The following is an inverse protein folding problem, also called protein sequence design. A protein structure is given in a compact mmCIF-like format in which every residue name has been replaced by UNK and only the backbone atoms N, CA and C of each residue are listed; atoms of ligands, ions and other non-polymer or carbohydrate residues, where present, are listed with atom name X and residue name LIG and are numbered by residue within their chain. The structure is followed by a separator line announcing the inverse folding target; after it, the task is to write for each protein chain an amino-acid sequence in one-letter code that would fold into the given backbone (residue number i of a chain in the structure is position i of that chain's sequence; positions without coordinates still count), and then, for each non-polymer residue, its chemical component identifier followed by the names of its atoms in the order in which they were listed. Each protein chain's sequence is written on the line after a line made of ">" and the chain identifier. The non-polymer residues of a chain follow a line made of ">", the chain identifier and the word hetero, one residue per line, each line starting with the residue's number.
data_IF_398042336337
#
_entry.id   IF_398042336337
#
_cell.length_a   1.000
_cell.length_b   1.000
_cell.length_c   1.000
_cell.angle_alpha   90.00
_cell.angle_beta   90.00
_cell.angle_gamma   90.00
#
_symmetry.space_group_name_H-M   'P 1'
#
loop_
_entity.id
_entity.type
_entity.pdbx_description
1 polymer ?
#
# COMPACT_ATOMS: atom_id res chain seq x y z
N UNK A 1 -90.49 8.49 14.10
CA UNK A 1 -91.00 7.87 15.66
C UNK A 1 -90.39 6.08 15.43
N UNK A 2 -89.29 5.65 15.75
CA UNK A 2 -88.80 5.77 17.05
C UNK A 2 -86.64 5.18 16.44
N UNK A 3 -85.74 5.95 16.97
CA UNK A 3 -84.76 5.79 17.75
C UNK A 3 -83.80 4.21 18.12
N UNK A 4 -82.61 4.54 18.21
CA UNK A 4 -81.66 4.31 19.06
C UNK A 4 -81.48 2.42 19.32
N UNK A 5 -80.36 2.13 19.11
CA UNK A 5 -79.49 2.01 19.89
C UNK A 5 -78.31 1.24 19.43
N UNK A 6 -77.53 1.22 19.67
CA UNK A 6 -76.16 0.44 19.69
C UNK A 6 -75.87 -0.13 21.22
N UNK A 7 -75.52 -1.58 21.13
CA UNK A 7 -74.39 -1.56 22.19
C UNK A 7 -74.39 -3.00 21.98
N UNK A 8 -72.82 -3.65 22.04
CA UNK A 8 -71.68 -4.47 21.52
C UNK A 8 -71.49 -5.37 22.97
N UNK A 9 -71.28 -6.52 22.64
CA UNK A 9 -70.22 -7.63 23.11
C UNK A 9 -70.28 -9.09 23.47
N UNK A 10 -69.24 -8.98 22.62
CA UNK A 10 -68.16 -10.23 22.86
C UNK A 10 -68.71 -11.45 23.13
N UNK A 11 -67.28 -12.77 22.86
CA UNK A 11 -66.98 -13.63 23.66
C UNK A 11 -67.30 -15.46 22.52
N UNK A 12 -66.71 -16.17 22.31
CA UNK A 12 -65.56 -16.15 21.80
C UNK A 12 -65.59 -17.52 20.98
N UNK A 13 -64.20 -17.94 20.33
CA UNK A 13 -63.55 -19.42 20.67
C UNK A 13 -62.25 -19.51 19.73
N UNK A 14 -61.43 -19.62 20.28
CA UNK A 14 -59.99 -20.15 19.92
C UNK A 14 -59.63 -20.90 18.45
N UNK A 15 -58.49 -20.80 17.90
CA UNK A 15 -57.93 -21.68 17.39
C UNK A 15 -56.42 -21.47 17.40
N UNK A 16 -55.78 -22.48 18.12
CA UNK A 16 -54.58 -22.73 18.06
C UNK A 16 -54.23 -23.51 17.02
N UNK A 17 -53.13 -22.63 16.52
CA UNK A 17 -51.78 -23.34 15.72
C UNK A 17 -50.70 -23.32 16.20
N UNK A 18 -49.24 -24.24 17.01
CA UNK A 18 -48.32 -24.06 17.08
C UNK A 18 -47.37 -23.89 15.64
N UNK A 19 -46.40 -23.15 15.59
CA UNK A 19 -45.09 -23.55 15.17
C UNK A 19 -44.14 -22.54 15.59
N UNK A 20 -42.71 -23.23 15.70
CA UNK A 20 -41.82 -22.69 16.57
C UNK A 20 -40.48 -22.80 15.78
N UNK A 21 -39.81 -21.81 16.60
CA UNK A 21 -38.20 -21.40 15.76
C UNK A 21 -38.33 -20.40 15.09
N UNK A 22 -38.16 -18.64 15.36
CA UNK A 22 -37.17 -18.20 14.50
C UNK A 22 -35.74 -17.78 15.49
N UNK A 23 -34.95 -19.07 15.28
CA UNK A 23 -33.74 -19.19 15.69
C UNK A 23 -32.92 -18.81 14.74
N UNK A 24 -31.65 -18.36 14.89
CA UNK A 24 -30.95 -17.97 13.52
C UNK A 24 -30.77 -17.16 12.54
N UNK A 25 -30.68 -15.99 12.66
CA UNK A 25 -29.82 -14.91 11.91
C UNK A 25 -29.34 -13.58 12.24
N UNK A 26 -28.72 -14.28 13.26
CA UNK A 26 -27.19 -13.56 13.89
C UNK A 26 -26.37 -13.69 12.76
N UNK A 27 -26.62 -13.73 11.91
CA UNK A 27 -25.02 -14.21 11.05
C UNK A 27 -24.89 -12.66 10.07
N UNK A 28 -25.66 -11.87 10.00
CA UNK A 28 -26.18 -10.91 8.89
C UNK A 28 -25.25 -9.94 9.91
N UNK A 29 -25.00 -9.61 11.08
CA UNK A 29 -23.78 -8.32 11.66
C UNK A 29 -22.68 -8.48 11.60
N UNK A 30 -22.29 -10.01 10.89
CA UNK A 30 -20.97 -10.00 11.12
C UNK A 30 -20.19 -9.86 10.26
N UNK A 31 -20.93 -9.59 8.89
CA UNK A 31 -20.69 -9.54 7.36
C UNK A 31 -20.55 -7.63 7.33
N UNK A 32 -20.48 -7.14 8.02
CA UNK A 32 -20.48 -5.66 8.25
C UNK A 32 -20.05 -4.75 8.46
N UNK A 33 -18.48 -5.61 8.73
CA UNK A 33 -17.55 -4.53 9.13
C UNK A 33 -16.37 -5.08 8.50
N UNK A 34 -16.15 -5.13 6.87
CA UNK A 34 -15.43 -4.87 6.13
C UNK A 34 -15.26 -3.63 5.90
N UNK A 35 -14.31 -3.31 6.76
CA UNK A 35 -13.69 -2.02 7.12
C UNK A 35 -12.96 -1.55 5.45
N UNK A 36 -13.40 -1.12 4.13
CA UNK A 36 -12.94 -0.78 3.16
C UNK A 36 -11.46 0.14 3.39
N UNK A 37 -10.54 -0.46 3.84
CA UNK A 37 -9.30 -0.08 3.81
C UNK A 37 -9.19 -0.35 2.50
N UNK A 38 -9.12 0.53 1.15
CA UNK A 38 -9.02 0.22 0.07
C UNK A 38 -7.32 -0.43 -0.33
N UNK A 39 -7.22 -1.86 -0.75
CA UNK A 39 -6.38 -2.31 -0.86
C UNK A 39 -5.41 -1.70 -2.16
N UNK A 40 -4.62 -0.55 -1.79
CA UNK A 40 -3.99 -0.01 -2.34
C UNK A 40 -2.95 -0.82 -3.51
N UNK A 41 -3.02 -1.24 -4.77
CA UNK A 41 -2.35 -1.92 -5.26
C UNK A 41 -0.48 -1.47 -5.03
N UNK A 42 -0.52 -2.16 -4.29
CA UNK A 42 1.49 -2.02 -4.00
C UNK A 42 2.03 -2.82 -4.86
N UNK A 43 2.69 -1.77 -5.84
CA UNK A 43 3.49 -2.09 -6.71
C UNK A 43 4.55 -2.73 -6.50
N UNK A 44 5.09 -4.10 -6.43
CA UNK A 44 5.78 -4.87 -6.01
C UNK A 44 6.91 -5.46 -7.58
N UNK A 45 7.74 -5.07 -6.90
CA UNK A 45 8.91 -4.93 -7.95
C UNK A 45 9.97 -6.36 -7.43
N UNK A 46 10.69 -7.67 -8.03
CA UNK A 46 11.20 -8.66 -7.53
C UNK A 46 12.55 -8.86 -8.14
N UNK A 47 13.03 -9.36 -7.65
CA UNK A 47 14.58 -9.42 -8.83
C UNK A 47 15.45 -8.26 -9.41
N UNK A 48 15.11 -6.89 -8.95
CA UNK A 48 15.24 -5.99 -9.49
C UNK A 48 16.50 -5.42 -9.46
N UNK A 49 17.65 -5.23 -10.64
CA UNK A 49 18.98 -4.82 -10.38
C UNK A 49 18.77 -3.37 -9.92
N UNK A 50 20.05 -3.47 -8.55
CA UNK A 50 19.97 -1.94 -8.17
C UNK A 50 21.87 -1.97 -7.66
N UNK A 51 21.82 -1.15 -7.95
CA UNK A 51 22.94 -0.24 -7.88
C UNK A 51 23.41 0.94 -6.69
N UNK A 52 24.75 1.38 -7.19
CA UNK A 52 24.71 2.70 -6.16
C UNK A 52 25.69 4.45 -7.03
N UNK A 53 25.31 5.02 -6.68
CA UNK A 53 25.65 6.42 -6.79
C UNK A 53 26.17 7.59 -5.76
N UNK A 54 27.30 7.91 -6.47
CA UNK A 54 28.30 8.71 -5.05
C UNK A 54 26.58 10.31 -5.20
N UNK A 55 26.59 11.07 -4.34
CA UNK A 55 25.62 12.00 -4.26
C UNK A 55 25.69 13.51 -4.40
N UNK A 56 27.23 13.29 -4.78
CA UNK A 56 27.98 14.72 -5.07
C UNK A 56 28.50 14.75 -6.58
N UNK A 57 27.38 13.95 -7.55
CA UNK A 57 27.32 14.51 -8.67
C UNK A 57 26.78 15.62 -8.75
N UNK A 58 25.25 16.06 -8.42
CA UNK A 58 24.46 17.27 -8.83
C UNK A 58 23.34 16.92 -7.85
N UNK A 59 22.38 18.09 -7.72
CA UNK A 59 21.19 18.37 -7.48
C UNK A 59 20.69 17.01 -8.11
N UNK A 60 19.37 16.55 -7.29
CA UNK A 60 18.06 15.72 -7.76
C UNK A 60 17.74 16.11 -8.82
N UNK A 61 16.97 15.12 -9.33
CA UNK A 61 15.54 15.71 -9.90
C UNK A 61 14.14 16.03 -9.56
N UNK A 62 14.08 15.48 -8.20
CA UNK A 62 12.68 16.24 -8.12
C UNK A 62 12.54 17.20 -7.49
N UNK A 63 13.61 17.85 -6.49
CA UNK A 63 13.70 18.91 -6.06
C UNK A 63 15.07 20.08 -6.39
N UNK A 64 15.80 19.59 -7.10
CA UNK A 64 16.91 20.09 -7.33
C UNK A 64 18.15 21.04 -6.20
N UNK A 65 17.78 19.80 -5.15
CA UNK A 65 18.57 19.70 -3.76
C UNK A 65 19.48 18.75 -3.77
N UNK A 66 20.71 19.27 -3.18
CA UNK A 66 21.57 17.99 -2.71
C UNK A 66 21.77 17.37 -2.00
N UNK A 67 22.04 16.27 -1.39
CA UNK A 67 22.06 15.07 -0.56
C UNK A 67 23.28 14.84 -0.43
N UNK A 68 23.77 13.87 1.21
CA UNK A 68 24.77 13.20 1.72
C UNK A 68 24.67 11.87 0.93
N UNK A 69 26.20 11.06 1.05
CA UNK A 69 26.33 9.67 -0.13
C UNK A 69 25.28 8.73 1.90
N UNK A 70 25.14 9.17 2.61
CA UNK A 70 25.05 8.39 3.85
C UNK A 70 23.37 8.27 3.97
N UNK A 71 22.66 9.35 3.18
CA UNK A 71 20.93 10.03 2.95
C UNK A 71 20.71 8.79 2.83
N UNK A 72 19.45 7.58 3.06
CA UNK A 72 18.08 7.03 2.23
C UNK A 72 17.51 7.47 1.18
N UNK A 73 18.21 7.06 -0.10
CA UNK A 73 17.60 8.44 -1.00
C UNK A 73 17.83 7.20 -2.25
N UNK A 74 16.87 6.91 -3.43
CA UNK A 74 17.14 6.05 -4.75
C UNK A 74 16.72 7.05 -5.95
N UNK A 75 17.72 6.44 -6.33
CA UNK A 75 17.11 7.20 -8.15
C UNK A 75 16.81 6.46 -8.35
N UNK A 76 15.34 6.52 -9.27
CA UNK A 76 14.56 5.31 -10.28
C UNK A 76 14.88 5.52 -11.63
N UNK A 77 14.95 4.36 -12.54
CA UNK A 77 15.18 4.61 -13.69
C UNK A 77 14.50 5.25 -14.54
N UNK A 78 14.75 6.11 -15.41
CA UNK A 78 14.05 7.30 -16.11
C UNK A 78 12.47 6.63 -16.81
N UNK A 79 12.66 5.76 -17.21
CA UNK A 79 10.91 4.83 -17.71
C UNK A 79 10.33 4.93 -17.13
N UNK A 80 10.54 4.42 -15.51
CA UNK A 80 9.85 4.64 -14.91
C UNK A 80 9.80 5.83 -13.90
N UNK A 81 10.65 6.37 -13.75
CA UNK A 81 10.60 7.94 -13.38
C UNK A 81 9.63 8.88 -14.16
N UNK A 82 9.77 8.96 -15.69
CA UNK A 82 8.61 10.32 -16.19
C UNK A 82 9.61 11.67 -16.03
N UNK A 83 8.33 12.16 -15.30
CA UNK A 83 8.82 14.06 -14.78
C UNK A 83 8.91 14.08 -13.90
N UNK A 84 9.30 12.90 -13.06
CA UNK A 84 9.10 12.61 -11.64
C UNK A 84 7.72 12.01 -10.84
N UNK A 85 6.67 12.05 -12.09
CA UNK A 85 5.25 11.45 -11.49
C UNK A 85 5.34 10.25 -11.13
N UNK A 86 6.67 9.32 -11.48
CA UNK A 86 6.45 8.00 -11.29
C UNK A 86 7.05 7.94 -9.47
N UNK A 87 7.62 8.77 -9.25
CA UNK A 87 8.40 8.31 -7.69
C UNK A 87 8.62 9.67 -6.93
N UNK A 88 8.73 10.70 -7.52
CA UNK A 88 9.43 12.18 -6.65
C UNK A 88 8.18 12.13 -5.36
N UNK A 89 9.24 12.05 -4.13
CA UNK A 89 8.84 12.00 -2.98
C UNK A 89 8.07 11.26 -2.51
N UNK A 90 7.83 9.88 -3.16
CA UNK A 90 7.19 8.58 -2.75
C UNK A 90 8.81 8.18 -1.70
N UNK A 91 8.14 7.18 -0.61
CA UNK A 91 8.26 6.14 0.09
C UNK A 91 8.56 5.03 -0.71
N UNK A 92 9.54 3.97 -0.72
CA UNK A 92 9.84 2.64 -0.94
C UNK A 92 10.35 1.93 -0.05
N UNK A 93 9.93 0.46 0.20
CA UNK A 93 10.63 -0.49 1.08
C UNK A 93 11.58 -1.44 0.23
N UNK A 94 13.09 -1.18 0.72
CA UNK A 94 13.66 -2.55 -0.39
C UNK A 94 13.63 -3.40 0.77
N UNK A 95 13.98 -5.26 0.29
CA UNK A 95 14.24 -5.99 0.84
C UNK A 95 15.33 -6.77 0.21
N UNK A 96 16.17 -6.77 1.19
CA UNK A 96 17.57 -7.80 0.48
C UNK A 96 18.31 -8.67 1.73
N UNK A 97 18.85 -9.88 1.58
CA UNK A 97 18.86 -11.06 2.24
C UNK A 97 18.32 -10.44 3.71
N UNK A 98 17.93 -10.42 3.85
CA UNK A 98 16.82 -10.52 5.64
C UNK A 98 16.85 -9.22 5.66
N UNK A 99 17.69 -8.28 5.41
CA UNK A 99 17.72 -7.07 5.72
C UNK A 99 16.14 -6.03 5.04
N UNK A 100 15.68 -5.24 5.60
CA UNK A 100 15.11 -3.98 5.48
C UNK A 100 15.13 -2.81 5.46
N UNK A 101 15.12 -1.80 4.25
CA UNK A 101 15.30 -0.32 4.70
C UNK A 101 13.74 0.50 3.69
N UNK A 102 13.66 1.62 4.46
CA UNK A 102 12.40 2.78 3.72
C UNK A 102 13.83 3.83 3.28
N UNK A 103 13.33 4.22 2.01
CA UNK A 103 13.85 5.22 0.89
C UNK A 103 13.36 5.57 0.30
N UNK A 104 13.47 7.18 -0.02
CA UNK A 104 12.84 8.18 -0.71
C UNK A 104 12.86 8.09 -1.83
N UNK A 105 12.25 8.48 -3.24
CA UNK A 105 12.87 8.34 -4.38
C UNK A 105 12.71 9.71 -4.83
N UNK A 106 13.96 10.15 -4.60
CA UNK A 106 14.44 11.54 -5.02
C UNK A 106 15.34 12.45 -6.33
N UNK A 107 15.49 11.04 -6.95
CA UNK A 107 16.11 11.38 -8.31
C UNK A 107 15.65 10.39 -9.57
N UNK A 108 16.70 9.99 -10.62
CA UNK A 108 16.71 9.84 -12.01
C UNK A 108 17.96 9.15 -12.07
N UNK A 109 17.82 7.72 -12.35
CA UNK A 109 18.68 7.11 -13.21
C UNK A 109 18.31 7.21 -14.71
N UNK A 110 19.45 7.97 -15.11
CA UNK A 110 19.24 7.84 -16.66
C UNK A 110 19.87 6.67 -17.04
N UNK A 111 20.86 5.91 -16.44
CA UNK A 111 21.05 5.37 -17.43
C UNK A 111 20.22 3.77 -16.85
N UNK A 112 19.49 3.58 -15.91
CA UNK A 112 18.64 2.16 -16.10
C UNK A 112 17.05 2.46 -16.73
N UNK A 113 17.38 1.92 -18.16
CA UNK A 113 16.28 1.39 -18.87
C UNK A 113 15.21 0.97 -18.40
N UNK A 114 15.09 -0.20 -17.36
CA UNK A 114 14.37 -1.21 -16.70
C UNK A 114 13.55 -0.57 -15.72
N UNK A 115 12.05 -1.16 -15.99
CA UNK A 115 11.36 -0.72 -14.79
C UNK A 115 11.83 -1.64 -13.51
N UNK A 116 11.29 -0.87 -12.88
CA UNK A 116 12.23 -1.68 -11.14
C UNK A 116 13.34 -1.08 -10.60
N UNK A 117 14.43 -0.75 -11.96
CA UNK A 117 15.97 -0.77 -11.73
C UNK A 117 15.69 0.33 -10.84
N UNK A 118 17.06 0.69 -9.56
CA UNK A 118 16.91 1.45 -8.50
C UNK A 118 18.60 1.50 -8.51
N UNK A 119 19.13 3.59 -8.64
CA UNK A 119 19.78 3.30 -8.13
C UNK A 119 19.97 4.30 -6.47
N UNK A 120 20.96 3.51 -6.05
CA UNK A 120 20.80 3.49 -4.14
C UNK A 120 21.96 4.78 -4.08
N UNK A 121 21.71 5.20 -2.75
CA UNK A 121 22.75 6.45 -2.27
C UNK A 121 24.29 5.03 -1.48
N UNK A 122 24.79 6.02 -1.49
CA UNK A 122 26.12 4.91 -1.23
C UNK A 122 25.60 4.05 0.78
N UNK A 123 25.44 4.60 1.17
CA UNK A 123 25.26 4.39 2.64
C UNK A 123 24.00 3.26 2.54
N UNK A 124 23.02 3.51 1.53
CA UNK A 124 21.94 2.91 1.39
C UNK A 124 22.19 1.31 1.08
N UNK A 125 23.39 1.65 0.03
CA UNK A 125 23.67 0.52 -0.18
C UNK A 125 24.50 -0.43 0.70
N UNK A 126 25.29 0.41 1.23
CA UNK A 126 26.51 -0.72 1.89
C UNK A 126 25.72 -1.12 3.40
N UNK A 127 24.39 0.04 3.77
CA UNK A 127 23.48 -0.79 4.91
C UNK A 127 23.14 -2.19 4.62
N UNK A 128 23.19 -2.65 2.94
CA UNK A 128 22.29 -4.01 2.25
C UNK A 128 23.81 -4.73 2.26
N UNK A 129 24.85 -4.27 1.56
CA UNK A 129 25.65 -5.30 1.62
C UNK A 129 26.79 -5.26 2.34
N UNK A 130 27.28 -4.12 3.68
CA UNK A 130 28.26 -4.01 3.85
C UNK A 130 29.77 -3.38 2.75
N UNK A 131 29.50 -3.60 1.87
CA UNK A 131 30.62 -3.60 0.83
C UNK A 131 30.47 -2.87 -0.87
N UNK A 132 30.31 -1.79 -0.70
CA UNK A 132 30.44 -1.09 -2.06
C UNK A 132 30.67 -1.79 -3.62
N UNK A 133 32.29 -2.62 -2.90
CA UNK A 133 32.60 -3.11 -4.48
C UNK A 133 31.82 -4.10 -4.69
N UNK A 134 30.73 -4.56 -4.38
CA UNK A 134 29.87 -5.57 -4.90
C UNK A 134 28.99 -4.94 -5.98
N UNK A 135 28.50 -3.69 -6.10
CA UNK A 135 28.65 -2.94 -6.96
C UNK A 135 27.20 -3.06 -7.57
N UNK A 136 26.73 -4.52 -7.65
CA UNK A 136 25.30 -4.59 -8.44
C UNK A 136 24.49 -5.68 -7.64
N UNK A 137 23.47 -5.66 -7.05
CA UNK A 137 22.68 -6.15 -6.19
C UNK A 137 21.34 -6.56 -7.21
N UNK A 138 20.66 -7.79 -7.34
CA UNK A 138 19.02 -8.06 -7.19
C UNK A 138 18.36 -8.10 -5.76
N UNK A 139 17.62 -7.21 -5.97
CA UNK A 139 16.44 -7.10 -4.85
C UNK A 139 15.06 -6.66 -4.75
N UNK A 140 14.25 -6.91 -3.83
CA UNK A 140 12.97 -6.40 -4.01
C UNK A 140 12.37 -5.48 -3.39
N UNK A 141 11.24 -4.70 -4.11
CA UNK A 141 11.16 -3.30 -3.37
C UNK A 141 9.62 -3.61 -3.74
N UNK A 142 8.73 -2.51 -2.66
CA UNK A 142 7.29 -1.36 -2.93
C UNK A 142 6.96 -0.46 -2.24
N UNK A 143 6.36 0.28 -3.33
CA UNK A 143 5.76 1.14 -2.85
C UNK A 143 4.68 1.16 -1.83
#
# INVERSE_FOLDING_TARGET
>A
MFTSSSFVFLLSAAVAMADNHQARNHHAAIAKRINTTSLEKRDTFTGKEMTWYPTDTGPDACTGKNHQDSDFFVAMGFNQFGDGSGCCGKQLRINYNGKSAVATCVDECASCPQWGQLDLTKGLFEYFTGDLGIGVIYASWSF
#
